data_IF_277428254995
#
_entry.id   IF_277428254995
#
_cell.length_a   1.000
_cell.length_b   1.000
_cell.length_c   1.000
_cell.angle_alpha   90.00
_cell.angle_beta   90.00
_cell.angle_gamma   90.00
#
_symmetry.space_group_name_H-M   'P 1'
#
loop_
_entity.id
_entity.type
_entity.pdbx_description
1 polymer ?
#
# COMPACT_ATOMS: atom_id res chain seq x y z
N UNK A 1 17.18 -47.62 5.27
CA UNK A 1 17.37 -46.37 6.20
C UNK A 1 17.08 -45.10 5.28
N UNK A 2 16.59 -44.11 5.64
CA UNK A 2 16.36 -43.69 5.07
C UNK A 2 17.27 -41.77 5.12
N UNK A 3 17.45 -41.25 4.23
CA UNK A 3 18.63 -40.66 4.26
C UNK A 3 18.18 -39.17 5.18
N UNK A 4 18.71 -39.03 5.92
CA UNK A 4 18.46 -37.89 6.58
C UNK A 4 19.40 -36.48 6.20
N UNK A 5 18.96 -36.22 4.54
CA UNK A 5 19.13 -34.91 4.26
C UNK A 5 18.94 -33.64 4.79
N UNK A 6 20.04 -33.22 5.33
CA UNK A 6 20.49 -32.02 5.63
C UNK A 6 19.18 -30.68 5.63
N UNK A 7 18.60 -30.28 6.67
CA UNK A 7 17.51 -29.47 6.57
C UNK A 7 18.64 -28.02 6.84
N UNK A 8 17.81 -27.28 6.05
CA UNK A 8 18.95 -26.06 5.29
C UNK A 8 18.70 -25.02 6.70
N UNK A 9 19.88 -24.94 7.16
CA UNK A 9 20.56 -24.53 8.77
C UNK A 9 19.89 -22.23 8.10
N UNK A 10 20.22 -22.29 6.61
CA UNK A 10 19.70 -20.93 6.28
C UNK A 10 18.35 -20.49 6.38
N UNK A 11 17.32 -21.05 6.31
CA UNK A 11 16.43 -21.22 6.64
C UNK A 11 15.76 -20.27 7.95
N UNK A 12 16.85 -21.39 8.93
CA UNK A 12 16.73 -21.06 11.04
C UNK A 12 17.58 -20.29 11.02
N UNK A 13 18.39 -19.96 10.16
CA UNK A 13 19.03 -18.27 10.76
C UNK A 13 18.03 -17.34 10.57
N UNK A 14 17.34 -16.77 9.20
CA UNK A 14 16.59 -15.77 8.44
C UNK A 14 15.35 -16.39 9.62
N UNK A 15 14.65 -17.04 10.48
CA UNK A 15 13.75 -17.33 10.83
C UNK A 15 13.94 -16.49 12.33
N UNK A 16 15.67 -16.94 12.95
CA UNK A 16 15.78 -16.32 14.56
C UNK A 16 16.04 -14.98 14.31
N UNK A 17 16.75 -14.33 13.33
CA UNK A 17 16.64 -13.10 12.96
C UNK A 17 15.72 -12.14 12.98
N UNK A 18 14.37 -12.90 12.92
CA UNK A 18 13.07 -11.95 12.63
C UNK A 18 12.50 -11.94 14.07
N UNK A 19 13.17 -13.27 14.94
CA UNK A 19 12.04 -13.49 16.21
C UNK A 19 13.48 -12.34 17.03
N UNK A 20 14.67 -12.09 16.96
CA UNK A 20 15.19 -10.81 17.87
C UNK A 20 15.17 -9.70 17.99
N UNK A 21 14.44 -9.36 16.95
CA UNK A 21 13.99 -8.32 17.12
C UNK A 21 12.34 -7.57 17.27
N UNK A 22 11.61 -8.32 17.96
CA UNK A 22 10.25 -8.34 18.13
C UNK A 22 10.49 -8.36 20.07
N UNK A 23 9.84 -7.62 20.86
CA UNK A 23 9.32 -7.71 21.99
C UNK A 23 8.17 -7.22 22.09
N UNK A 24 7.64 -7.97 23.80
CA UNK A 24 6.28 -7.39 24.32
C UNK A 24 6.25 -6.32 24.90
N UNK A 25 5.63 -4.68 24.91
CA UNK A 25 5.83 -4.16 25.75
C UNK A 25 4.57 -3.45 25.61
N UNK A 26 4.12 -3.19 26.82
CA UNK A 26 3.01 -1.83 26.50
C UNK A 26 2.94 -0.61 25.91
N UNK A 27 1.74 -0.52 25.23
CA UNK A 27 1.65 0.72 24.01
C UNK A 27 0.49 1.35 24.65
N UNK A 28 0.86 2.99 25.19
CA UNK A 28 -0.35 3.43 25.67
C UNK A 28 -1.68 3.28 24.57
N UNK A 29 -1.99 2.73 23.39
CA UNK A 29 -2.89 3.33 22.58
C UNK A 29 -3.29 1.89 22.55
N UNK A 30 -2.50 0.29 22.78
CA UNK A 30 -3.25 -0.47 22.12
C UNK A 30 -2.80 -2.26 23.51
N UNK A 31 -2.38 -1.54 24.51
CA UNK A 31 -1.70 -2.34 25.50
C UNK A 31 -0.76 -3.17 24.90
N UNK A 32 -0.20 -4.25 25.74
CA UNK A 32 0.77 -5.37 25.30
C UNK A 32 1.07 -5.57 24.11
N UNK A 33 1.40 -5.47 23.33
CA UNK A 33 1.96 -5.72 21.15
C UNK A 33 3.25 -5.60 20.86
N UNK A 34 3.32 -6.75 19.84
CA UNK A 34 4.58 -6.53 19.72
C UNK A 34 4.96 -4.92 18.90
N UNK A 35 6.38 -4.95 19.51
CA UNK A 35 7.15 -3.45 19.35
C UNK A 35 8.19 -4.56 18.07
N UNK A 36 8.42 -3.58 17.13
CA UNK A 36 9.33 -3.67 16.34
C UNK A 36 10.58 -2.97 16.86
N UNK A 37 12.06 -3.68 16.89
CA UNK A 37 13.00 -2.67 16.83
C UNK A 37 13.54 -2.11 15.31
N UNK A 38 14.05 -0.78 15.70
CA UNK A 38 14.07 0.57 14.79
C UNK A 38 15.62 0.48 14.47
N UNK A 39 16.54 0.99 13.44
CA UNK A 39 17.59 1.70 13.17
C UNK A 39 18.30 2.05 14.70
N UNK A 40 17.62 2.91 15.03
CA UNK A 40 18.27 3.68 16.06
C UNK A 40 17.79 3.48 17.23
N UNK A 41 18.19 1.84 17.29
CA UNK A 41 17.49 1.07 18.95
C UNK A 41 16.52 1.51 19.54
N UNK A 42 15.60 2.47 18.87
CA UNK A 42 14.23 2.29 19.64
C UNK A 42 13.41 1.41 19.02
N UNK A 43 12.12 1.21 20.08
CA UNK A 43 10.79 0.29 20.16
C UNK A 43 9.42 1.27 19.69
N UNK A 44 9.20 0.13 18.59
CA UNK A 44 7.53 0.88 17.93
C UNK A 44 6.77 -0.53 17.76
N UNK A 45 5.55 0.33 18.47
CA UNK A 45 4.77 -1.04 18.27
C UNK A 45 3.99 -0.87 16.91
N UNK A 46 4.27 -2.54 16.73
CA UNK A 46 3.65 -2.72 15.47
C UNK A 46 2.47 -2.56 14.61
N UNK A 47 1.74 -2.21 15.54
CA UNK A 47 -0.25 -1.73 15.32
C UNK A 47 -0.40 -0.07 15.21
N UNK A 48 1.03 0.60 16.41
CA UNK A 48 1.14 1.85 15.38
C UNK A 48 1.66 2.26 14.33
N UNK A 49 2.42 1.58 13.61
CA UNK A 49 2.99 1.42 12.99
C UNK A 49 2.35 1.09 11.71
N UNK A 50 1.26 -0.01 11.67
CA UNK A 50 0.75 -0.18 10.37
C UNK A 50 -0.61 0.99 10.75
N UNK A 51 -1.00 1.33 11.72
CA UNK A 51 -2.15 2.77 11.75
C UNK A 51 -1.45 3.53 10.92
N UNK A 52 -0.15 3.99 11.46
CA UNK A 52 0.54 5.14 10.10
C UNK A 52 0.32 5.20 8.71
N UNK A 53 0.86 3.46 8.75
CA UNK A 53 0.77 3.08 7.22
C UNK A 53 -0.54 3.53 6.41
N UNK A 54 -1.35 3.35 7.24
CA UNK A 54 -2.88 3.09 6.94
C UNK A 54 -2.95 4.61 6.20
N UNK A 55 -3.37 5.61 7.67
CA UNK A 55 -3.57 6.87 7.41
C UNK A 55 -2.38 7.59 6.78
N UNK A 56 -1.29 7.10 6.38
CA UNK A 56 -0.40 7.62 5.28
C UNK A 56 -0.86 7.07 3.72
N UNK A 57 -1.38 6.35 3.39
CA UNK A 57 -1.70 5.93 2.54
C UNK A 57 -2.91 6.57 1.91
N UNK A 58 -3.91 6.69 3.07
CA UNK A 58 -5.32 7.25 2.97
C UNK A 58 -4.88 9.22 2.38
N UNK A 59 -4.07 9.57 3.16
CA UNK A 59 -3.81 10.83 2.75
C UNK A 59 -3.16 11.14 1.57
N UNK A 60 -2.10 10.76 1.11
CA UNK A 60 -1.44 10.66 -0.21
C UNK A 60 -3.15 10.49 -1.36
N UNK A 61 -3.79 9.43 -0.98
CA UNK A 61 -4.92 9.01 -2.09
C UNK A 61 -5.77 9.99 -2.18
N UNK A 62 -6.10 10.95 -1.01
CA UNK A 62 -6.75 12.08 -1.25
C UNK A 62 -6.28 12.97 -1.10
N UNK A 63 -5.14 13.38 -1.29
CA UNK A 63 -4.34 14.18 -1.69
C UNK A 63 -4.43 14.24 -3.78
N UNK A 64 -4.22 13.05 -4.29
CA UNK A 64 -4.47 12.75 -5.55
C UNK A 64 -5.63 13.17 -6.00
N UNK A 65 -6.55 12.72 -5.14
CA UNK A 65 -8.04 12.61 -6.00
C UNK A 65 -7.84 13.99 -6.03
N UNK A 66 -7.89 14.99 -5.28
CA UNK A 66 -8.27 16.01 -4.86
C UNK A 66 -7.27 17.16 -6.38
N UNK A 67 -5.69 16.23 -6.65
CA UNK A 67 -5.15 16.79 -7.24
C UNK A 67 -5.73 16.80 -9.04
N UNK A 68 -6.60 15.83 -9.37
CA UNK A 68 -6.90 15.05 -10.19
C UNK A 68 -8.42 15.37 -10.29
N UNK A 69 -9.05 16.47 -10.32
CA UNK A 69 -10.34 17.01 -10.22
C UNK A 69 -11.49 16.35 -9.12
N UNK A 70 -11.34 15.42 -7.99
CA UNK A 70 -11.95 15.03 -7.21
C UNK A 70 -13.27 14.30 -7.45
N UNK A 71 -13.34 13.97 -9.09
CA UNK A 71 -14.39 13.44 -9.75
C UNK A 71 -13.95 12.31 -10.44
N UNK A 72 -14.92 11.20 -10.75
CA UNK A 72 -14.61 10.61 -11.72
C UNK A 72 -15.35 11.02 -13.05
N UNK A 73 -13.85 10.96 -14.21
CA UNK A 73 -14.26 11.81 -15.42
C UNK A 73 -15.15 11.40 -16.34
N UNK A 74 -15.84 9.71 -16.28
CA UNK A 74 -17.27 9.33 -16.77
C UNK A 74 -18.66 9.72 -16.09
N UNK A 75 -18.55 9.35 -15.22
CA UNK A 75 -20.16 9.56 -14.03
C UNK A 75 -19.88 10.70 -13.28
N UNK A 76 -18.91 11.52 -12.67
CA UNK A 76 -19.00 12.71 -12.11
C UNK A 76 -18.90 12.38 -10.79
N UNK A 77 -18.95 10.99 -10.53
CA UNK A 77 -19.14 10.39 -8.94
C UNK A 77 -18.10 10.89 -7.93
N UNK A 78 -18.74 11.60 -7.24
CA UNK A 78 -17.29 12.33 -5.98
C UNK A 78 -17.86 12.42 -4.60
N UNK A 79 -18.36 11.41 -4.07
CA UNK A 79 -19.04 11.10 -3.07
C UNK A 79 -18.05 10.69 -2.07
N UNK A 80 -17.26 9.69 -2.15
CA UNK A 80 -16.14 8.96 -1.19
C UNK A 80 -14.87 8.70 -2.23
N UNK A 81 -13.90 8.82 -1.81
CA UNK A 81 -12.75 9.44 -2.75
C UNK A 81 -11.86 7.72 -2.30
N UNK A 82 -12.20 6.74 -1.65
CA UNK A 82 -12.35 5.23 -1.48
C UNK A 82 -12.81 4.76 -2.52
N UNK A 83 -13.95 5.57 -3.43
CA UNK A 83 -14.56 4.82 -4.61
C UNK A 83 -13.70 5.34 -5.64
N UNK A 84 -12.72 5.85 -5.83
CA UNK A 84 -12.57 6.59 -6.72
C UNK A 84 -10.98 5.87 -7.22
N UNK A 85 -10.66 5.16 -8.18
CA UNK A 85 -9.58 4.44 -8.81
C UNK A 85 -8.48 5.19 -9.94
N UNK A 86 -7.37 5.06 -10.16
CA UNK A 86 -6.09 5.86 -11.16
C UNK A 86 -6.03 4.67 -12.11
N UNK A 87 -6.75 4.99 -13.43
CA UNK A 87 -6.63 4.20 -14.41
C UNK A 87 -5.70 4.35 -15.40
N UNK A 88 -4.91 3.70 -15.46
CA UNK A 88 -3.25 4.11 -16.33
C UNK A 88 -4.17 3.82 -18.10
N UNK A 89 -4.31 5.75 -18.55
CA UNK A 89 -4.19 5.73 -20.36
C UNK A 89 -4.05 4.90 -20.96
N UNK A 90 -2.42 4.44 -20.70
CA UNK A 90 -1.09 3.28 -21.61
C UNK A 90 -1.13 2.47 -20.71
N UNK A 91 -1.53 0.92 -20.09
CA UNK A 91 -1.53 0.27 -19.56
C UNK A 91 0.24 -0.20 -19.75
N UNK A 92 0.68 -0.19 -20.86
CA UNK A 92 2.30 -0.31 -21.03
C UNK A 92 3.33 0.76 -21.08
N UNK A 93 2.79 1.92 -20.51
CA UNK A 93 4.10 3.01 -19.98
C UNK A 93 3.71 2.82 -18.35
N UNK A 94 2.88 2.05 -17.59
CA UNK A 94 2.63 2.03 -16.33
C UNK A 94 4.09 1.45 -15.79
N UNK A 95 4.44 1.57 -14.20
CA UNK A 95 5.87 1.30 -13.80
C UNK A 95 5.12 0.54 -12.50
N UNK A 96 3.93 1.01 -11.96
CA UNK A 96 3.36 0.09 -11.55
C UNK A 96 1.76 1.01 -10.62
N UNK A 97 0.97 -0.17 -10.27
CA UNK A 97 -0.47 0.25 -9.85
C UNK A 97 -0.34 0.90 -8.84
N UNK A 98 -0.92 2.47 -9.01
CA UNK A 98 -1.51 3.66 -7.91
C UNK A 98 -2.99 2.49 -6.76
N UNK A 99 -2.34 1.66 -6.51
CA UNK A 99 -2.84 0.42 -5.60
C UNK A 99 -2.55 0.60 -3.63
N UNK A 100 -3.40 0.36 -2.92
CA UNK A 100 -2.33 0.12 -1.44
C UNK A 100 -0.74 -0.15 -1.72
N UNK A 101 -0.02 -0.67 -2.34
CA UNK A 101 1.06 -0.91 -2.39
C UNK A 101 1.83 0.42 -2.56
N UNK A 102 1.31 0.71 -4.26
CA UNK A 102 1.87 2.38 -4.78
C UNK A 102 1.83 3.01 -4.53
N UNK A 103 0.99 3.34 -3.12
CA UNK A 103 0.86 4.54 -2.34
C UNK A 103 1.82 4.33 -1.44
N UNK A 104 2.73 3.66 -1.14
CA UNK A 104 4.07 3.38 0.15
C UNK A 104 4.89 4.52 -0.95
N UNK A 105 4.97 4.33 -2.02
CA UNK A 105 5.99 5.08 -2.78
C UNK A 105 6.31 6.61 -2.33
N UNK A 106 7.41 7.13 -2.50
CA UNK A 106 7.62 8.52 -2.12
C UNK A 106 6.24 9.49 -3.18
N UNK A 107 6.28 10.81 -2.36
CA UNK A 107 5.42 11.50 -2.97
C UNK A 107 5.75 12.08 -4.49
N UNK A 108 6.95 12.21 -4.56
CA UNK A 108 7.70 12.27 -5.97
C UNK A 108 7.39 11.52 -7.56
N UNK A 109 7.56 9.79 -6.37
CA UNK A 109 7.42 8.56 -7.55
C UNK A 109 5.89 8.48 -7.94
N UNK A 110 4.93 8.34 -6.82
CA UNK A 110 3.82 8.55 -6.54
C UNK A 110 3.15 9.46 -8.26
N UNK A 111 3.56 10.60 -7.59
CA UNK A 111 3.38 11.97 -8.64
C UNK A 111 3.15 11.54 -10.48
N UNK A 112 4.74 11.35 -10.59
CA UNK A 112 5.12 10.37 -11.74
C UNK A 112 4.05 10.00 -12.41
N UNK A 113 3.71 8.76 -11.68
CA UNK A 113 3.24 7.49 -12.07
C UNK A 113 1.55 8.25 -12.08
N UNK A 114 1.17 8.74 -11.49
CA UNK A 114 -0.55 9.20 -11.18
C UNK A 114 -0.94 10.40 -12.29
N UNK A 115 0.02 10.73 -13.27
CA UNK A 115 0.01 11.90 -14.01
C UNK A 115 0.07 11.11 -15.83
N UNK A 116 0.27 9.63 -15.52
CA UNK A 116 -0.40 8.64 -16.52
C UNK A 116 -1.97 8.23 -16.12
N UNK A 117 -2.44 8.94 -15.57
CA UNK A 117 -3.41 8.12 -15.19
C UNK A 117 -4.58 9.39 -15.53
N UNK A 118 -5.85 8.85 -15.57
CA UNK A 118 -7.16 9.61 -15.03
C UNK A 118 -7.67 8.61 -13.53
N UNK A 119 -9.07 9.71 -13.36
CA UNK A 119 -9.55 9.38 -12.10
C UNK A 119 -11.21 8.66 -12.58
N UNK A 120 -11.36 7.47 -12.28
CA UNK A 120 -12.65 6.97 -12.35
C UNK A 120 -12.79 6.32 -11.24
N UNK A 121 -14.27 6.43 -11.07
CA UNK A 121 -14.71 5.63 -10.00
C UNK A 121 -15.24 4.05 -10.68
N UNK A 122 -15.31 2.74 -9.25
CA UNK A 122 -15.10 1.74 -9.40
C UNK A 122 -15.44 0.75 -10.41
N UNK A 123 -16.65 1.78 -10.60
CA UNK A 123 -17.49 0.78 -11.55
C UNK A 123 -17.15 1.57 -13.54
N UNK A 124 -17.10 2.53 -13.16
CA UNK A 124 -16.40 2.97 -14.56
C UNK A 124 -15.14 2.29 -14.69
N UNK A 125 -14.39 2.63 -14.06
CA UNK A 125 -13.01 1.81 -14.30
C UNK A 125 -12.94 -0.01 -14.66
N UNK A 126 -14.12 -0.45 -14.07
CA UNK A 126 -14.22 -2.17 -14.82
C UNK A 126 -14.94 -2.01 -15.78
N UNK A 127 -16.04 -1.13 -16.17
CA UNK A 127 -16.47 -1.15 -17.36
C UNK A 127 -15.24 -0.73 -18.69
N UNK A 128 -14.66 0.22 -18.38
CA UNK A 128 -13.24 0.61 -19.21
C UNK A 128 -12.18 -0.51 -19.37
N UNK A 129 -12.25 -1.07 -18.50
CA UNK A 129 -11.08 -2.32 -18.32
C UNK A 129 -11.94 -3.13 -18.93
N UNK A 130 -12.95 -3.79 -19.37
CA UNK A 130 -13.45 -4.73 -19.82
C UNK A 130 -14.28 -4.29 -21.24
N UNK A 131 -13.47 -2.92 -21.36
CA UNK A 131 -14.40 -2.40 -22.85
C UNK A 131 -15.72 -2.66 -22.99
N UNK A 132 -16.91 -2.42 -21.98
CA UNK A 132 -18.30 -1.77 -21.88
C UNK A 132 -18.24 -0.27 -22.00
N UNK A 133 -17.18 0.71 -21.80
CA UNK A 133 -17.34 1.79 -21.60
C UNK A 133 -15.97 2.96 -22.27
N UNK A 134 -16.03 3.61 -23.39
CA UNK A 134 -15.03 4.26 -23.60
C UNK A 134 -14.50 5.54 -23.11
N UNK A 135 -13.49 5.74 -22.91
CA UNK A 135 -12.70 6.97 -22.66
C UNK A 135 -12.72 8.10 -23.24
#
# INVERSE_FOLDING_TARGET
MKDFKLIDIRFYVLTLSVILNTMIIECSKHGKTKHLKRGDNTYRCGKCASEWVIDSRRNKKEKLVKIFGGKCIICGYKKYSGALDFHHINPKTKSFALSVKGLCYSWATVMKEAQKCILLCKNCHTEVENGRAKL
#
